data_IF_700543946039
#
_entry.id   IF_700543946039
#
_cell.length_a   1.000
_cell.length_b   1.000
_cell.length_c   1.000
_cell.angle_alpha   90.00
_cell.angle_beta   90.00
_cell.angle_gamma   90.00
#
_symmetry.space_group_name_H-M   'P 1'
#
loop_
_entity.id
_entity.type
_entity.pdbx_description
1 polymer ?
#
# COMPACT_ATOMS: atom_id res chain seq x y z
N UNK A 1 1.03 15.48 -14.39
CA UNK A 1 0.69 13.79 -14.51
C UNK A 1 0.55 12.66 -15.79
N UNK A 2 1.38 12.28 -16.29
CA UNK A 2 0.60 11.88 -17.80
C UNK A 2 0.19 10.64 -17.26
N UNK A 3 -1.44 11.39 -18.06
CA UNK A 3 -2.97 10.20 -17.41
C UNK A 3 -2.61 9.27 -18.80
N UNK A 4 -2.06 9.08 -20.25
CA UNK A 4 -2.03 8.61 -20.87
C UNK A 4 -1.48 7.13 -20.60
N UNK A 5 -0.40 7.04 -20.16
CA UNK A 5 0.93 6.38 -19.61
C UNK A 5 0.32 5.62 -18.01
N UNK A 6 -0.19 6.68 -17.37
CA UNK A 6 -0.80 6.14 -16.00
C UNK A 6 -1.79 4.46 -16.52
N UNK A 7 -2.53 5.12 -17.31
CA UNK A 7 -4.19 4.40 -17.45
C UNK A 7 -3.35 2.98 -17.96
N UNK A 8 -2.16 2.86 -18.92
CA UNK A 8 -1.18 1.83 -19.45
C UNK A 8 -1.04 1.34 -18.43
N UNK A 9 -0.09 1.73 -17.74
CA UNK A 9 0.54 1.41 -16.26
C UNK A 9 -0.27 0.30 -15.77
N UNK A 10 -1.62 1.14 -15.42
CA UNK A 10 -2.65 0.35 -14.74
C UNK A 10 -2.92 -0.78 -15.14
N UNK A 11 -3.49 -0.67 -16.61
CA UNK A 11 -3.73 -2.05 -17.63
C UNK A 11 -2.59 -3.02 -17.48
N UNK A 12 -1.34 -3.02 -17.90
CA UNK A 12 -0.75 -3.76 -18.02
C UNK A 12 -0.11 -4.39 -16.44
N UNK A 13 0.03 -3.96 -15.70
CA UNK A 13 0.55 -4.10 -14.40
C UNK A 13 -0.43 -4.51 -13.56
N UNK A 14 -1.52 -3.81 -13.59
CA UNK A 14 -2.50 -4.15 -12.25
C UNK A 14 -3.81 -4.49 -12.92
N UNK A 15 -4.08 -4.58 -14.20
CA UNK A 15 -4.93 -5.14 -15.14
C UNK A 15 -6.42 -4.12 -14.66
N UNK A 16 -6.54 -3.02 -14.32
CA UNK A 16 -6.98 -2.06 -14.42
C UNK A 16 -7.34 -1.07 -15.50
N UNK A 17 -8.69 -1.43 -16.47
CA UNK A 17 -8.93 -0.84 -17.49
C UNK A 17 -9.43 0.58 -17.45
N UNK A 18 -9.94 1.02 -16.67
CA UNK A 18 -10.76 2.30 -16.47
C UNK A 18 -10.62 2.44 -14.44
N UNK A 19 -11.06 4.03 -14.36
CA UNK A 19 -11.06 4.31 -13.06
C UNK A 19 -12.58 4.83 -13.18
N UNK A 20 -13.36 4.89 -11.69
CA UNK A 20 -14.60 5.79 -11.85
C UNK A 20 -13.71 7.03 -11.40
N UNK A 21 -15.21 7.73 -11.10
CA UNK A 21 -14.60 8.99 -10.96
C UNK A 21 -14.34 9.14 -9.66
N UNK A 22 -14.68 8.65 -8.61
CA UNK A 22 -14.23 8.73 -7.65
C UNK A 22 -13.03 8.08 -7.14
N UNK A 23 -12.59 7.17 -7.67
CA UNK A 23 -10.97 6.92 -7.97
C UNK A 23 -9.79 7.50 -8.21
N UNK A 24 -10.45 8.14 -9.55
CA UNK A 24 -9.58 9.14 -10.29
C UNK A 24 -9.56 10.11 -9.39
N UNK A 25 -10.30 11.24 -8.82
CA UNK A 25 -10.13 11.78 -8.12
C UNK A 25 -9.08 11.94 -6.47
N UNK A 26 -9.33 10.83 -6.27
CA UNK A 26 -8.54 9.95 -4.91
C UNK A 26 -7.28 10.28 -5.51
N UNK A 27 -6.47 9.04 -6.52
CA UNK A 27 -5.67 8.78 -7.26
C UNK A 27 -5.16 10.19 -7.51
N UNK A 28 -5.37 11.39 -8.35
CA UNK A 28 -5.12 12.38 -8.74
C UNK A 28 -4.75 13.19 -7.54
N UNK A 29 -5.34 13.36 -6.63
CA UNK A 29 -5.00 13.95 -5.37
C UNK A 29 -3.46 13.48 -4.87
N UNK A 30 -3.06 12.18 -4.70
CA UNK A 30 -2.22 11.09 -4.13
C UNK A 30 -1.06 11.69 -5.39
N UNK A 31 -1.48 11.15 -6.62
CA UNK A 31 0.02 11.64 -7.78
C UNK A 31 0.50 13.15 -7.61
N UNK A 32 -0.55 14.43 -7.57
CA UNK A 32 -0.01 15.51 -7.21
C UNK A 32 0.78 15.88 -6.32
N UNK A 33 0.13 15.54 -5.07
CA UNK A 33 0.80 16.20 -4.10
C UNK A 33 2.41 14.84 -4.17
N UNK A 34 2.41 13.65 -4.25
CA UNK A 34 3.52 12.87 -4.89
C UNK A 34 4.67 14.02 -5.97
N UNK A 35 4.04 14.45 -6.72
CA UNK A 35 5.00 15.02 -7.68
C UNK A 35 5.32 16.31 -6.68
N UNK A 36 5.02 17.12 -6.45
CA UNK A 36 4.97 18.24 -5.51
C UNK A 36 6.07 18.04 -3.72
N UNK A 37 6.23 16.37 -3.92
CA UNK A 37 6.76 16.71 -2.57
C UNK A 37 5.95 16.99 -1.51
N UNK A 38 4.72 17.01 -1.23
CA UNK A 38 3.89 17.83 -0.15
C UNK A 38 3.66 16.13 0.53
N UNK A 39 3.27 16.41 1.84
CA UNK A 39 2.86 16.27 2.54
C UNK A 39 1.40 16.36 2.43
N UNK A 40 0.48 15.33 2.41
CA UNK A 40 -0.84 15.30 2.77
C UNK A 40 -1.71 14.38 3.18
N UNK A 41 -2.58 14.70 4.20
CA UNK A 41 -4.01 13.95 4.70
C UNK A 41 -4.84 13.44 4.23
N UNK A 42 -5.37 12.52 3.70
CA UNK A 42 -7.04 12.33 3.11
C UNK A 42 -7.52 11.53 3.56
N UNK A 43 -8.74 12.21 3.62
CA UNK A 43 -10.19 11.36 4.48
C UNK A 43 -10.76 10.96 2.88
N UNK A 44 -10.95 9.51 2.54
CA UNK A 44 -11.79 9.32 1.15
C UNK A 44 -12.68 8.42 2.30
N UNK A 45 -14.23 8.69 2.27
CA UNK A 45 -15.56 8.12 2.57
C UNK A 45 -15.79 7.32 1.88
N UNK A 46 -16.14 6.20 1.13
CA UNK A 46 -16.38 5.68 0.16
C UNK A 46 -17.69 4.19 0.47
N UNK A 47 -18.60 4.30 -0.10
CA UNK A 47 -19.79 3.14 0.01
C UNK A 47 -18.95 1.74 -0.03
N UNK A 48 -19.49 0.51 0.77
CA UNK A 48 -19.27 -0.53 0.13
C UNK A 48 -19.30 -1.04 -0.96
N UNK A 49 -18.56 -1.91 -1.67
CA UNK A 49 -19.02 -2.06 -2.91
C UNK A 49 -18.11 -1.26 -4.16
N UNK A 50 -17.67 0.08 -3.19
CA UNK A 50 -16.78 1.21 -4.64
C UNK A 50 -15.80 1.13 -5.15
N UNK A 51 -15.37 -0.12 -4.92
CA UNK A 51 -14.03 -0.16 -4.96
C UNK A 51 -13.17 0.43 -4.33
N UNK A 52 -12.92 0.91 -3.03
CA UNK A 52 -12.14 1.49 -2.52
C UNK A 52 -11.00 0.68 -2.82
N UNK A 53 -10.74 -0.47 -2.53
CA UNK A 53 -9.08 -1.02 -3.27
C UNK A 53 -7.95 -0.33 -3.91
N UNK A 54 -8.85 -0.20 -5.01
CA UNK A 54 -8.12 0.70 -6.48
C UNK A 54 -7.59 2.07 -5.93
N UNK A 55 -8.41 2.70 -5.24
CA UNK A 55 -7.76 4.10 -4.48
C UNK A 55 -6.31 3.88 -4.48
N UNK A 56 -5.95 2.94 -3.43
CA UNK A 56 -4.57 2.57 -2.60
C UNK A 56 -3.59 1.92 -3.92
N UNK A 57 -4.41 0.70 -4.49
CA UNK A 57 -3.28 -0.13 -5.38
C UNK A 57 -2.81 0.49 -6.80
N UNK A 58 -3.72 1.84 -7.11
CA UNK A 58 -3.55 2.54 -8.25
C UNK A 58 -2.35 3.45 -8.17
N UNK A 59 -2.39 4.14 -7.00
CA UNK A 59 -0.57 4.96 -6.59
C UNK A 59 0.25 3.93 -6.17
N UNK A 60 0.22 2.82 -6.06
CA UNK A 60 1.15 1.69 -6.10
C UNK A 60 2.27 2.20 -7.68
N UNK A 61 1.65 2.79 -8.38
CA UNK A 61 2.54 2.44 -9.74
C UNK A 61 3.05 3.90 -9.58
N UNK A 62 3.38 4.71 -9.44
CA UNK A 62 4.12 6.30 -8.85
C UNK A 62 4.13 6.86 -7.61
N UNK A 63 4.33 6.03 -6.68
CA UNK A 63 4.78 6.00 -5.40
C UNK A 63 5.86 5.29 -5.29
N UNK A 64 7.07 6.03 -5.10
CA UNK A 64 8.74 5.53 -5.13
C UNK A 64 8.99 4.64 -3.69
N UNK A 65 8.53 5.15 -2.71
CA UNK A 65 8.38 4.18 -1.48
C UNK A 65 7.83 3.05 -1.32
N UNK A 66 7.86 2.78 -0.23
CA UNK A 66 7.10 1.52 0.71
C UNK A 66 6.00 1.72 0.95
N UNK A 67 4.74 1.46 0.02
CA UNK A 67 3.22 1.46 0.49
C UNK A 67 2.92 0.83 2.19
N UNK A 68 2.53 1.52 3.33
CA UNK A 68 2.06 0.85 4.40
C UNK A 68 0.46 1.01 4.59
N UNK A 69 -0.14 -0.51 4.36
CA UNK A 69 -1.30 -0.39 4.63
C UNK A 69 -1.53 -1.19 5.85
N UNK A 70 -2.59 -0.35 7.14
CA UNK A 70 -2.80 -0.62 8.55
C UNK A 70 -4.36 -1.36 8.08
N UNK A 71 -4.53 -2.70 8.59
CA UNK A 71 -5.84 -3.17 8.47
C UNK A 71 -6.44 -3.22 10.40
N UNK A 72 -7.33 -3.40 10.26
CA UNK A 72 -7.66 -3.78 12.37
C UNK A 72 -7.96 -5.35 12.63
N UNK A 73 -8.29 -6.06 11.60
CA UNK A 73 -8.26 -7.43 11.55
C UNK A 73 -7.43 -8.09 11.07
N UNK A 74 -6.55 -9.28 11.24
CA UNK A 74 -5.67 -10.54 10.32
C UNK A 74 -6.44 -11.35 9.43
N UNK A 75 -8.27 -10.99 9.32
CA UNK A 75 -8.78 -11.61 8.32
C UNK A 75 -8.95 -10.79 7.14
N UNK A 76 -8.87 -9.37 7.29
CA UNK A 76 -8.52 -8.39 6.49
C UNK A 76 -7.10 -8.29 5.97
N UNK A 77 -6.14 -9.20 6.58
CA UNK A 77 -4.87 -8.45 6.18
C UNK A 77 -4.53 -9.93 5.01
N UNK A 78 -4.97 -10.93 5.91
CA UNK A 78 -5.10 -12.41 5.04
C UNK A 78 -5.71 -12.00 3.23
N UNK A 79 -6.56 -11.61 3.63
CA UNK A 79 -7.68 -10.90 2.03
C UNK A 79 -6.56 -10.07 1.20
N UNK A 80 -6.43 -9.35 1.56
CA UNK A 80 -5.37 -8.53 0.74
C UNK A 80 -3.96 -8.66 0.39
N UNK A 81 -3.04 -9.83 1.56
CA UNK A 81 -2.36 -10.16 1.15
C UNK A 81 -2.22 -11.25 -0.33
N UNK A 82 -3.24 -12.22 0.00
CA UNK A 82 -3.88 -13.09 -1.11
C UNK A 82 -3.94 -12.26 -2.58
N UNK A 83 -4.86 -10.96 -2.36
CA UNK A 83 -5.25 -10.13 -3.51
C UNK A 83 -3.76 -9.82 -3.75
N UNK A 84 -3.01 -9.07 -3.41
CA UNK A 84 -1.82 -8.96 -3.94
C UNK A 84 -0.60 -9.26 -4.43
N UNK A 85 -0.78 -11.03 -4.29
CA UNK A 85 -0.32 -11.91 -4.99
C UNK A 85 -0.55 -12.40 -5.99
N UNK A 86 -1.79 -12.53 -5.89
CA UNK A 86 -2.47 -12.47 -7.39
C UNK A 86 -2.14 -11.28 -8.20
N UNK A 87 -2.02 -10.16 -7.74
CA UNK A 87 -1.78 -9.24 -9.18
C UNK A 87 -0.04 -8.80 -8.91
N UNK A 88 0.62 -9.78 -8.48
CA UNK A 88 1.88 -9.74 -8.51
C UNK A 88 2.90 -8.49 -7.92
N UNK A 89 1.96 -8.20 -7.00
CA UNK A 89 2.78 -6.62 -6.26
C UNK A 89 3.16 -7.65 -4.96
N UNK A 90 4.63 -7.05 -5.31
CA UNK A 90 5.75 -7.21 -3.95
C UNK A 90 5.16 -6.72 -2.36
N UNK A 91 4.64 -7.88 -1.36
CA UNK A 91 3.99 -7.30 -0.72
C UNK A 91 4.03 -7.90 0.62
N UNK A 92 4.53 -7.75 2.22
CA UNK A 92 4.90 -8.66 3.07
C UNK A 92 3.93 -8.14 4.02
N UNK A 93 3.34 -9.26 5.00
CA UNK A 93 2.84 -8.80 5.87
C UNK A 93 3.42 -8.73 7.32
N UNK A 94 3.50 -8.18 8.35
CA UNK A 94 3.57 -7.81 9.51
C UNK A 94 2.47 -8.26 10.31
N UNK A 95 2.43 -9.42 11.17
CA UNK A 95 1.60 -9.15 12.00
C UNK A 95 1.81 -9.91 13.41
N UNK A 96 1.31 -9.97 14.50
CA UNK A 96 1.18 -10.56 15.83
C UNK A 96 1.42 -12.22 15.73
N UNK A 97 2.19 -13.09 16.54
CA UNK A 97 2.22 -13.80 17.00
C UNK A 97 3.55 -14.80 15.75
N UNK A 98 3.88 -13.73 14.95
CA UNK A 98 5.14 -14.37 13.95
C UNK A 98 6.30 -14.80 15.15
N UNK A 99 7.60 -15.55 14.44
CA UNK A 99 8.65 -15.57 15.09
C UNK A 99 9.17 -14.25 14.87
N UNK A 100 10.34 -13.59 15.61
CA UNK A 100 11.39 -12.59 16.03
C UNK A 100 12.49 -12.90 14.69
N UNK A 101 12.85 -13.89 14.17
CA UNK A 101 13.18 -14.39 13.11
C UNK A 101 12.61 -13.81 11.82
N UNK A 102 11.60 -14.17 11.77
CA UNK A 102 10.76 -13.57 10.50
C UNK A 102 10.24 -12.13 10.24
N UNK A 103 10.05 -12.01 11.20
CA UNK A 103 9.98 -10.21 11.40
C UNK A 103 11.24 -9.74 10.94
N UNK A 104 12.55 -9.87 11.29
CA UNK A 104 13.65 -8.93 10.93
C UNK A 104 14.03 -9.68 9.66
N UNK A 105 13.71 -11.07 9.36
CA UNK A 105 13.87 -10.79 7.42
C UNK A 105 13.07 -10.14 6.87
N UNK A 106 11.90 -9.68 7.20
CA UNK A 106 10.99 -9.42 6.64
C UNK A 106 11.43 -7.52 6.14
N UNK A 107 11.84 -7.27 7.83
CA UNK A 107 12.06 -5.79 8.25
C UNK A 107 13.45 -5.49 7.23
N UNK A 108 14.12 -6.31 7.58
CA UNK A 108 15.80 -6.02 6.42
C UNK A 108 15.69 -6.51 4.85
N UNK A 109 14.42 -7.19 3.97
CA UNK A 109 13.88 -7.06 3.40
C UNK A 109 13.00 -5.97 2.44
N UNK A 110 12.54 -5.23 3.06
CA UNK A 110 11.96 -3.93 2.99
C UNK A 110 12.55 -2.61 3.17
N UNK A 111 14.01 -2.96 3.84
CA UNK A 111 15.11 -1.87 3.23
C UNK A 111 15.58 -2.42 2.70
N UNK A 112 15.78 -3.38 2.02
CA UNK A 112 16.97 -3.71 0.51
C UNK A 112 15.62 -3.41 -0.63
N UNK A 113 14.23 -2.98 -0.11
CA UNK A 113 13.57 -2.33 -1.69
C UNK A 113 12.72 -3.96 -2.32
N UNK A 114 13.12 -4.82 -1.46
CA UNK A 114 12.21 -6.17 -2.31
C UNK A 114 10.67 -6.33 -1.82
N UNK A 115 10.46 -5.47 -1.66
CA UNK A 115 8.50 -5.05 -1.04
C UNK A 115 8.21 -3.61 -1.29
N UNK A 116 7.03 -3.34 -2.15
CA UNK A 116 6.21 -2.11 -2.28
C UNK A 116 5.11 -2.06 -1.40
N UNK A 117 4.73 -2.90 -0.56
CA UNK A 117 3.71 -2.62 0.11
C UNK A 117 3.68 -3.60 1.42
N UNK A 118 3.96 -3.31 2.98
CA UNK A 118 3.67 -3.76 4.16
C UNK A 118 2.63 -3.59 4.36
N UNK A 119 1.89 -4.96 4.42
CA UNK A 119 0.72 -5.10 5.59
C UNK A 119 1.07 -5.05 6.86
N UNK A 120 0.03 -4.16 7.67
CA UNK A 120 0.34 -4.71 9.36
C UNK A 120 -1.06 -4.21 9.88
N UNK A 121 -1.24 -4.19 11.31
CA UNK A 121 -2.07 -3.87 12.07
C UNK A 121 -1.08 -2.53 13.14
N UNK A 122 -2.55 -1.90 13.40
CA UNK A 122 -2.21 -0.77 14.36
C UNK A 122 -0.90 -1.30 15.92
N UNK A 123 -0.86 -2.18 16.05
CA UNK A 123 -0.63 -2.70 17.57
C UNK A 123 1.08 -2.94 17.00
N UNK A 124 1.84 -3.48 15.84
CA UNK A 124 2.51 -4.48 15.24
C UNK A 124 3.20 -2.78 14.89
N UNK A 125 2.80 -2.13 14.08
CA UNK A 125 3.15 -0.50 13.69
C UNK A 125 3.80 0.08 15.19
N UNK A 126 2.82 0.30 16.26
CA UNK A 126 3.11 1.37 17.38
C UNK A 126 4.83 -0.29 18.23
N UNK A 127 4.53 -1.22 18.10
CA UNK A 127 5.63 -2.01 18.51
C UNK A 127 6.97 -1.67 17.57
N UNK A 128 7.05 -1.46 16.24
CA UNK A 128 8.04 -1.48 15.63
C UNK A 128 8.79 0.24 16.14
N UNK A 129 7.92 0.98 15.77
CA UNK A 129 7.86 2.31 15.88
C UNK A 129 8.66 2.32 17.72
N UNK A 130 8.18 1.83 18.94
CA UNK A 130 8.84 2.00 19.82
C UNK A 130 10.19 1.10 20.29
N UNK A 131 10.45 0.57 18.97
CA UNK A 131 11.55 -0.48 19.16
C UNK A 131 13.08 0.45 18.70
N UNK A 132 14.03 0.24 19.91
CA UNK A 132 14.78 1.14 19.85
C UNK A 132 15.87 1.39 18.52
N UNK A 133 15.98 -0.37 17.37
CA UNK A 133 16.58 -0.63 16.57
C UNK A 133 15.18 0.05 15.29
N UNK A 134 14.75 0.56 15.40
CA UNK A 134 13.51 1.15 14.24
C UNK A 134 13.02 2.41 14.66
N UNK A 135 13.11 2.93 15.36
CA UNK A 135 13.05 3.81 16.21
C UNK A 135 13.53 5.16 15.50
N UNK A 136 12.67 6.76 14.57
CA UNK A 136 13.32 7.58 13.63
C UNK A 136 14.43 7.96 14.86
#
# INVERSE_FOLDING_TARGET
MDWIKLKKELKDKLGITYLLPHQELVVTHIAVNEENNKETKLLAVLPTGSGKSICFLAPLIFIKGVVLCIYPLLSLMADQERRMKAMNIPAATLKGGMDRNEKEKIIEALIRGKYKVLITNIEMLLSLIKHPRYAP
#
